data_IF_659529385379
#
_entry.id   IF_659529385379
#
_cell.length_a   1.000
_cell.length_b   1.000
_cell.length_c   1.000
_cell.angle_alpha   90.00
_cell.angle_beta   90.00
_cell.angle_gamma   90.00
#
_symmetry.space_group_name_H-M   'P 1'
#
loop_
_entity.id
_entity.type
_entity.pdbx_description
1 polymer ?
2 non-polymer ?
3 non-polymer ?
4 non-polymer ?
5 water ?
#
# COMPACT_ATOMS: atom_id res chain seq x y z
N UNK A 14 -0.55 -23.25 -11.87
CA UNK A 14 -0.12 -23.59 -10.47
C UNK A 14 -1.22 -23.37 -9.41
N UNK A 15 -2.25 -22.60 -9.77
CA UNK A 15 -3.49 -22.48 -8.98
C UNK A 15 -4.74 -22.53 -9.90
N UNK A 16 -5.66 -23.44 -9.59
CA UNK A 16 -7.01 -23.51 -10.23
C UNK A 16 -7.91 -22.30 -9.89
N UNK A 17 -8.59 -21.77 -10.93
CA UNK A 17 -9.59 -20.68 -10.80
C UNK A 17 -9.13 -19.54 -9.91
N UNK A 18 -8.00 -18.87 -10.26
CA UNK A 18 -7.55 -17.78 -9.39
C UNK A 18 -8.47 -16.59 -9.60
N UNK A 19 -8.87 -15.91 -8.52
CA UNK A 19 -9.73 -14.71 -8.59
C UNK A 19 -8.90 -13.47 -8.59
N UNK A 20 -7.58 -13.56 -8.55
CA UNK A 20 -6.82 -12.32 -8.51
C UNK A 20 -5.71 -12.40 -9.54
N UNK A 21 -6.05 -12.32 -10.83
CA UNK A 21 -4.99 -12.35 -11.80
C UNK A 21 -4.94 -11.18 -12.75
N UNK A 22 -6.05 -10.50 -13.05
CA UNK A 22 -6.16 -9.47 -14.04
C UNK A 22 -6.54 -8.16 -13.32
N UNK A 23 -5.95 -7.07 -13.73
CA UNK A 23 -6.36 -5.75 -13.34
C UNK A 23 -7.15 -5.07 -14.43
N UNK A 24 -8.33 -4.60 -14.07
CA UNK A 24 -9.20 -3.83 -14.96
C UNK A 24 -9.41 -2.40 -14.48
N UNK A 25 -9.78 -1.47 -15.39
CA UNK A 25 -10.17 -0.15 -14.95
C UNK A 25 -11.37 -0.19 -13.98
N UNK A 26 -11.24 0.41 -12.83
CA UNK A 26 -12.24 0.40 -11.84
C UNK A 26 -13.51 1.14 -12.32
N UNK A 27 -13.38 2.11 -13.22
CA UNK A 27 -14.52 2.93 -13.65
C UNK A 27 -15.28 2.29 -14.77
N UNK A 28 -14.66 1.40 -15.54
CA UNK A 28 -15.44 0.78 -16.61
C UNK A 28 -15.20 -0.68 -16.98
N UNK A 29 -14.17 -1.37 -16.46
CA UNK A 29 -13.94 -2.74 -16.86
C UNK A 29 -12.85 -3.02 -17.86
N UNK A 30 -12.35 -1.99 -18.53
CA UNK A 30 -11.32 -2.15 -19.53
C UNK A 30 -10.15 -3.02 -18.96
N UNK A 31 -9.71 -4.01 -19.75
CA UNK A 31 -8.51 -4.83 -19.33
C UNK A 31 -7.30 -3.94 -19.34
N UNK A 32 -6.52 -3.89 -18.25
CA UNK A 32 -5.34 -3.08 -18.18
C UNK A 32 -4.04 -3.86 -17.93
N UNK A 33 -3.95 -4.68 -16.88
CA UNK A 33 -2.73 -5.46 -16.65
C UNK A 33 -2.98 -6.78 -15.92
N UNK A 34 -1.92 -7.41 -15.39
CA UNK A 34 -2.04 -8.70 -14.76
C UNK A 34 -1.09 -8.71 -13.58
N UNK A 35 -1.43 -9.48 -12.61
CA UNK A 35 -0.59 -9.63 -11.42
C UNK A 35 0.85 -10.17 -11.80
N UNK A 36 0.87 -11.08 -12.76
CA UNK A 36 2.11 -11.72 -13.25
C UNK A 36 3.08 -10.67 -13.84
N UNK A 37 2.57 -9.51 -14.20
CA UNK A 37 3.35 -8.43 -14.81
C UNK A 37 3.83 -7.34 -13.83
N UNK A 38 3.67 -7.57 -12.54
CA UNK A 38 4.14 -6.60 -11.55
C UNK A 38 5.66 -6.60 -11.63
N UNK A 39 6.28 -5.45 -11.43
CA UNK A 39 7.70 -5.28 -11.64
C UNK A 39 8.32 -4.59 -10.42
N UNK A 40 9.17 -5.30 -9.69
CA UNK A 40 9.80 -4.69 -8.51
C UNK A 40 10.97 -3.70 -8.84
N UNK A 41 10.65 -2.45 -9.07
CA UNK A 41 11.57 -1.33 -9.43
C UNK A 41 12.20 -0.86 -8.14
N UNK A 42 13.54 -0.93 -8.05
CA UNK A 42 14.23 -0.68 -6.80
C UNK A 42 13.88 -1.64 -5.68
N UNK A 43 13.46 -2.86 -6.03
CA UNK A 43 13.13 -3.86 -5.01
C UNK A 43 11.68 -3.96 -4.54
N UNK A 44 10.82 -3.07 -5.02
CA UNK A 44 9.44 -3.09 -4.58
C UNK A 44 8.57 -2.71 -5.74
N UNK A 45 7.46 -3.39 -5.95
CA UNK A 45 6.61 -3.01 -7.05
C UNK A 45 5.74 -1.82 -6.61
N UNK A 46 5.72 -1.55 -5.31
CA UNK A 46 4.87 -0.47 -4.75
C UNK A 46 5.72 0.76 -4.37
N UNK A 47 5.41 1.91 -4.94
CA UNK A 47 6.11 3.15 -4.65
C UNK A 47 5.05 4.19 -4.24
N UNK A 48 5.27 4.83 -3.10
CA UNK A 48 4.31 5.88 -2.70
C UNK A 48 4.91 7.26 -2.93
N UNK A 49 4.20 8.07 -3.69
CA UNK A 49 4.73 9.33 -4.18
C UNK A 49 3.70 10.46 -4.08
N UNK A 50 4.11 11.71 -4.23
CA UNK A 50 3.22 12.88 -4.28
C UNK A 50 3.55 13.69 -5.48
N UNK A 51 2.50 14.20 -6.15
CA UNK A 51 2.71 15.15 -7.20
C UNK A 51 2.90 16.60 -6.62
N UNK A 52 3.20 17.60 -7.51
CA UNK A 52 3.34 18.96 -7.10
C UNK A 52 2.05 19.55 -6.49
N UNK A 53 0.89 18.97 -6.77
CA UNK A 53 -0.38 19.43 -6.12
C UNK A 53 -0.64 18.74 -4.77
N UNK A 54 0.33 17.92 -4.33
CA UNK A 54 0.35 17.31 -2.99
C UNK A 54 -0.46 16.02 -2.91
N UNK A 55 -1.00 15.55 -4.02
CA UNK A 55 -1.75 14.30 -4.03
C UNK A 55 -0.81 13.12 -3.85
N UNK A 56 -1.16 12.22 -2.92
CA UNK A 56 -0.42 10.98 -2.68
C UNK A 56 -0.97 9.86 -3.53
N UNK A 57 -0.06 9.07 -4.12
CA UNK A 57 -0.45 7.93 -4.94
C UNK A 57 0.33 6.68 -4.58
N UNK A 58 -0.39 5.59 -4.37
CA UNK A 58 0.24 4.26 -4.23
C UNK A 58 0.35 3.75 -5.66
N UNK A 59 1.56 3.81 -6.20
CA UNK A 59 1.89 3.47 -7.56
C UNK A 59 2.42 2.02 -7.60
N UNK A 60 1.73 1.19 -8.38
CA UNK A 60 2.22 -0.18 -8.62
C UNK A 60 2.93 -0.14 -10.00
N UNK A 61 4.14 -0.70 -10.03
CA UNK A 61 4.92 -0.76 -11.26
C UNK A 61 4.64 -2.09 -11.98
N UNK A 62 4.32 -1.97 -13.28
CA UNK A 62 4.07 -3.12 -14.13
C UNK A 62 5.06 -3.10 -15.32
N UNK A 63 5.54 -4.28 -15.74
CA UNK A 63 6.33 -4.34 -16.95
C UNK A 63 5.57 -4.01 -18.24
N UNK A 64 4.28 -4.29 -18.22
CA UNK A 64 3.41 -4.36 -19.37
C UNK A 64 1.99 -3.96 -18.95
N UNK A 65 1.27 -3.30 -19.86
CA UNK A 65 -0.10 -2.95 -19.69
C UNK A 65 -0.67 -2.76 -21.04
N UNK A 66 -1.98 -2.74 -21.08
CA UNK A 66 -2.73 -2.64 -22.33
C UNK A 66 -3.97 -1.82 -22.06
N UNK A 67 -4.72 -1.49 -23.14
CA UNK A 67 -6.03 -0.81 -23.03
C UNK A 67 -5.92 0.64 -22.50
N UNK A 68 -4.73 1.21 -22.51
CA UNK A 68 -4.48 2.60 -22.17
C UNK A 68 -4.41 3.42 -23.41
N UNK A 69 -4.46 4.74 -23.24
CA UNK A 69 -4.11 5.69 -24.24
C UNK A 69 -3.07 6.63 -23.65
N UNK A 70 -1.91 6.69 -24.29
CA UNK A 70 -0.74 7.46 -23.81
C UNK A 70 -0.80 8.82 -24.44
N UNK A 71 -0.81 9.84 -23.60
CA UNK A 71 -1.07 11.18 -24.07
C UNK A 71 0.15 12.11 -24.22
N UNK A 72 0.32 12.67 -25.42
CA UNK A 72 1.43 13.58 -25.66
C UNK A 72 2.78 12.91 -25.68
N UNK A 73 3.78 13.74 -25.39
CA UNK A 73 5.15 13.33 -25.48
C UNK A 73 5.73 13.28 -24.06
N UNK A 74 6.80 12.53 -23.90
CA UNK A 74 7.35 12.33 -22.58
C UNK A 74 7.87 13.58 -21.96
N UNK A 75 7.96 13.60 -20.63
CA UNK A 75 8.54 14.69 -19.89
C UNK A 75 9.34 14.14 -18.71
N UNK A 76 10.50 14.70 -18.46
CA UNK A 76 11.33 14.32 -17.30
C UNK A 76 10.97 15.13 -16.04
N UNK A 77 10.16 16.18 -16.17
CA UNK A 77 9.84 17.04 -15.02
C UNK A 77 9.25 16.32 -13.85
N UNK A 78 9.81 16.52 -12.68
CA UNK A 78 9.30 15.88 -11.43
C UNK A 78 9.24 14.36 -11.41
N UNK A 79 9.91 13.70 -12.36
CA UNK A 79 9.83 12.25 -12.44
C UNK A 79 10.19 11.57 -11.12
N UNK A 80 9.33 10.62 -10.72
CA UNK A 80 9.51 9.88 -9.46
C UNK A 80 10.52 8.77 -9.59
N UNK A 81 11.00 8.51 -10.80
CA UNK A 81 11.83 7.36 -11.12
C UNK A 81 13.05 7.87 -11.92
N UNK A 82 14.21 7.79 -11.31
CA UNK A 82 15.44 8.43 -11.81
C UNK A 82 15.78 7.90 -13.16
N UNK A 83 16.04 8.80 -14.10
CA UNK A 83 16.40 8.37 -15.48
C UNK A 83 15.21 8.18 -16.42
N UNK A 84 13.95 8.30 -15.96
CA UNK A 84 12.77 8.05 -16.81
C UNK A 84 11.98 9.31 -17.03
N UNK A 85 11.36 9.37 -18.21
CA UNK A 85 10.45 10.39 -18.55
C UNK A 85 9.08 9.78 -18.62
N UNK A 86 8.06 10.57 -18.26
CA UNK A 86 6.70 10.07 -18.18
C UNK A 86 5.78 10.66 -19.21
N UNK A 87 4.76 9.86 -19.55
CA UNK A 87 3.60 10.20 -20.39
C UNK A 87 2.38 9.80 -19.64
N UNK A 88 1.40 10.67 -19.56
CA UNK A 88 0.11 10.34 -18.90
C UNK A 88 -0.56 9.16 -19.60
N UNK A 89 -1.00 8.20 -18.79
CA UNK A 89 -1.72 7.02 -19.27
C UNK A 89 -3.21 7.09 -18.81
N UNK A 90 -4.09 7.26 -19.79
CA UNK A 90 -5.56 7.21 -19.53
C UNK A 90 -6.08 5.83 -19.85
N UNK A 91 -7.11 5.41 -19.16
CA UNK A 91 -7.90 4.33 -19.70
C UNK A 91 -8.31 4.67 -21.11
N UNK A 92 -8.05 3.75 -22.04
CA UNK A 92 -8.39 3.95 -23.42
C UNK A 92 -9.88 3.93 -23.70
N UNK A 93 -10.67 3.39 -22.78
CA UNK A 93 -12.08 3.26 -22.95
C UNK A 93 -12.75 4.47 -22.32
N UNK A 94 -12.58 4.71 -21.02
CA UNK A 94 -13.35 5.76 -20.35
C UNK A 94 -12.59 7.05 -20.09
N UNK A 95 -11.26 7.04 -20.21
CA UNK A 95 -10.48 8.25 -20.00
C UNK A 95 -10.06 8.53 -18.58
N UNK A 96 -10.36 7.62 -17.68
CA UNK A 96 -9.92 7.72 -16.30
C UNK A 96 -8.39 7.74 -16.28
N UNK A 97 -7.82 8.63 -15.47
CA UNK A 97 -6.36 8.68 -15.43
C UNK A 97 -5.87 7.56 -14.56
N UNK A 98 -5.23 6.58 -15.17
CA UNK A 98 -4.80 5.37 -14.51
C UNK A 98 -3.35 5.39 -14.03
N UNK A 99 -2.51 6.23 -14.61
CA UNK A 99 -1.14 6.32 -14.26
C UNK A 99 -0.31 6.94 -15.34
N UNK A 100 0.89 6.36 -15.52
CA UNK A 100 1.89 6.90 -16.43
C UNK A 100 2.67 5.78 -17.10
N UNK A 101 3.10 6.05 -18.30
CA UNK A 101 4.05 5.22 -18.93
C UNK A 101 5.43 5.92 -18.87
N UNK A 102 6.41 5.13 -18.52
CA UNK A 102 7.75 5.63 -18.32
C UNK A 102 8.71 5.02 -19.36
N UNK A 103 9.58 5.86 -19.87
CA UNK A 103 10.54 5.50 -20.88
C UNK A 103 11.84 6.26 -20.74
N UNK A 104 12.74 6.01 -21.69
CA UNK A 104 14.01 6.67 -21.71
C UNK A 104 15.06 6.34 -20.67
N UNK A 105 14.76 5.39 -19.79
CA UNK A 105 15.74 4.95 -18.81
C UNK A 105 16.49 3.69 -19.17
N UNK A 106 16.87 2.96 -18.11
CA UNK A 106 17.74 1.75 -18.30
C UNK A 106 17.31 0.58 -17.39
N UNK A 107 17.26 -0.65 -17.94
CA UNK A 107 17.09 -1.93 -17.16
C UNK A 107 15.92 -1.78 -16.12
N UNK A 108 14.67 -1.60 -16.59
CA UNK A 108 14.25 -1.61 -17.98
C UNK A 108 14.25 -0.23 -18.65
N UNK A 109 14.11 -0.21 -19.97
CA UNK A 109 14.03 1.08 -20.68
C UNK A 109 12.71 1.77 -20.41
N UNK A 110 11.64 0.99 -20.32
CA UNK A 110 10.28 1.40 -20.18
C UNK A 110 9.53 0.54 -19.12
N UNK A 111 8.51 1.11 -18.55
CA UNK A 111 7.51 0.38 -17.69
C UNK A 111 6.29 1.30 -17.45
N UNK A 112 5.26 0.78 -16.75
CA UNK A 112 4.09 1.49 -16.38
C UNK A 112 4.05 1.67 -14.85
N UNK A 113 3.66 2.86 -14.38
CA UNK A 113 3.38 3.02 -12.97
C UNK A 113 1.89 3.36 -12.92
N UNK A 114 1.08 2.48 -12.34
CA UNK A 114 -0.36 2.61 -12.38
C UNK A 114 -0.82 2.87 -10.94
N UNK A 115 -1.88 3.65 -10.81
CA UNK A 115 -2.41 4.02 -9.49
C UNK A 115 -3.34 2.92 -8.97
N UNK A 116 -2.85 2.25 -7.97
CA UNK A 116 -3.46 1.07 -7.46
C UNK A 116 -4.97 1.13 -7.20
N UNK A 117 -5.43 2.20 -6.51
CA UNK A 117 -6.80 2.26 -6.18
C UNK A 117 -7.70 2.67 -7.38
N UNK A 118 -7.16 2.89 -8.55
CA UNK A 118 -7.97 3.10 -9.74
C UNK A 118 -8.19 1.87 -10.60
N UNK A 119 -7.69 0.73 -10.10
CA UNK A 119 -7.81 -0.55 -10.75
C UNK A 119 -8.68 -1.44 -9.88
N UNK A 120 -9.33 -2.40 -10.50
CA UNK A 120 -9.98 -3.51 -9.89
C UNK A 120 -9.34 -4.86 -10.24
N UNK A 121 -9.07 -5.67 -9.23
CA UNK A 121 -8.41 -7.00 -9.41
C UNK A 121 -9.40 -8.15 -9.43
N UNK A 122 -9.21 -9.11 -10.37
CA UNK A 122 -10.10 -10.17 -10.48
C UNK A 122 -9.64 -11.32 -11.41
N UNK A 123 -10.50 -12.27 -11.61
CA UNK A 123 -10.18 -13.51 -12.35
C UNK A 123 -9.95 -13.26 -13.86
N UNK A 124 -9.21 -14.15 -14.51
CA UNK A 124 -8.86 -14.01 -15.94
C UNK A 124 -10.09 -13.97 -16.80
N UNK B 20 -12.46 1.52 20.54
CA UNK B 20 -12.48 2.99 20.22
C UNK B 20 -13.53 3.20 19.10
N UNK B 21 -13.24 2.57 17.96
CA UNK B 21 -14.03 2.78 16.78
C UNK B 21 -14.53 1.43 16.27
N UNK B 22 -15.80 1.38 15.88
CA UNK B 22 -16.44 0.18 15.40
C UNK B 22 -17.11 0.38 14.03
N UNK B 23 -17.31 -0.72 13.34
CA UNK B 23 -17.99 -0.73 12.06
C UNK B 23 -19.31 -1.41 12.30
N UNK B 24 -20.40 -0.71 11.98
CA UNK B 24 -21.75 -1.24 12.17
C UNK B 24 -22.38 -1.45 10.80
N UNK B 25 -23.27 -2.43 10.71
CA UNK B 25 -24.09 -2.59 9.54
C UNK B 25 -24.82 -1.29 9.21
N UNK B 26 -24.67 -0.84 7.99
CA UNK B 26 -25.21 0.47 7.64
C UNK B 26 -26.75 0.43 7.69
N UNK B 27 -27.33 -0.70 7.30
CA UNK B 27 -28.77 -0.87 7.24
C UNK B 27 -29.45 -0.96 8.59
N UNK B 28 -28.89 -1.62 9.60
CA UNK B 28 -29.62 -1.81 10.90
C UNK B 28 -28.86 -1.42 12.14
N UNK B 29 -27.55 -1.20 12.01
CA UNK B 29 -26.72 -0.70 13.08
C UNK B 29 -26.11 -1.79 13.90
N UNK B 30 -26.32 -3.07 13.56
CA UNK B 30 -25.58 -4.16 14.31
C UNK B 30 -24.11 -3.93 14.25
N UNK B 31 -23.43 -4.04 15.38
CA UNK B 31 -21.95 -4.09 15.43
C UNK B 31 -21.42 -5.28 14.68
N UNK B 32 -20.46 -5.04 13.77
CA UNK B 32 -19.91 -6.09 12.92
C UNK B 32 -18.44 -6.25 13.05
N UNK B 33 -17.68 -5.18 13.12
CA UNK B 33 -16.23 -5.33 13.27
C UNK B 33 -15.64 -4.06 13.86
N UNK B 34 -14.31 -3.95 13.96
CA UNK B 34 -13.63 -2.88 14.63
C UNK B 34 -12.43 -2.48 13.87
N UNK B 35 -12.06 -1.20 13.99
CA UNK B 35 -10.83 -0.69 13.44
C UNK B 35 -9.56 -1.43 13.90
N UNK B 36 -9.57 -1.84 15.15
CA UNK B 36 -8.42 -2.57 15.73
C UNK B 36 -8.14 -3.89 14.94
N UNK B 37 -9.15 -4.39 14.22
CA UNK B 37 -9.15 -5.74 13.60
C UNK B 37 -8.85 -5.61 12.12
N UNK B 38 -8.57 -4.39 11.69
CA UNK B 38 -8.22 -4.19 10.26
C UNK B 38 -6.94 -4.96 9.94
N UNK B 39 -6.93 -5.63 8.82
CA UNK B 39 -5.88 -6.62 8.47
C UNK B 39 -5.29 -6.29 7.07
N UNK B 40 -3.98 -5.95 6.97
CA UNK B 40 -3.54 -5.62 5.59
C UNK B 40 -3.08 -6.83 4.78
N UNK B 41 -4.03 -7.56 4.22
CA UNK B 41 -3.77 -8.72 3.36
C UNK B 41 -3.08 -8.25 2.09
N UNK B 42 -1.95 -8.87 1.83
CA UNK B 42 -1.08 -8.44 0.77
C UNK B 42 -0.58 -6.99 0.73
N UNK B 43 -0.44 -6.33 1.88
CA UNK B 43 0.09 -4.98 1.89
C UNK B 43 -0.98 -3.89 1.99
N UNK B 44 -2.23 -4.26 2.03
CA UNK B 44 -3.32 -3.24 2.03
C UNK B 44 -4.55 -3.84 2.66
N UNK B 45 -5.23 -3.07 3.51
CA UNK B 45 -6.50 -3.52 3.98
C UNK B 45 -7.63 -3.29 3.01
N UNK B 46 -7.43 -2.43 2.01
CA UNK B 46 -8.44 -2.17 1.00
C UNK B 46 -8.09 -2.90 -0.27
N UNK B 47 -9.07 -3.64 -0.80
CA UNK B 47 -8.92 -4.41 -2.06
C UNK B 47 -10.11 -4.08 -2.92
N UNK B 48 -9.85 -3.49 -4.09
CA UNK B 48 -10.89 -3.28 -5.09
C UNK B 48 -10.85 -4.48 -6.01
N UNK B 49 -11.96 -5.19 -6.07
CA UNK B 49 -12.04 -6.52 -6.73
C UNK B 49 -13.27 -6.63 -7.66
N UNK B 50 -13.19 -7.52 -8.61
CA UNK B 50 -14.35 -7.84 -9.41
C UNK B 50 -14.52 -9.35 -9.48
N UNK B 51 -15.78 -9.76 -9.56
CA UNK B 51 -16.11 -11.20 -9.76
C UNK B 51 -16.39 -11.63 -11.23
N UNK B 52 -16.65 -12.94 -11.45
CA UNK B 52 -16.78 -13.37 -12.77
C UNK B 52 -17.98 -12.70 -13.54
N UNK B 53 -19.01 -12.31 -12.81
CA UNK B 53 -20.23 -11.59 -13.35
C UNK B 53 -19.92 -10.12 -13.67
N UNK B 54 -18.74 -9.66 -13.27
CA UNK B 54 -18.27 -8.34 -13.54
C UNK B 54 -18.68 -7.28 -12.52
N UNK B 55 -19.24 -7.69 -11.40
CA UNK B 55 -19.57 -6.75 -10.33
C UNK B 55 -18.31 -6.30 -9.63
N UNK B 56 -18.17 -5.02 -9.29
CA UNK B 56 -16.97 -4.49 -8.63
C UNK B 56 -17.28 -4.17 -7.21
N UNK B 57 -16.41 -4.55 -6.29
CA UNK B 57 -16.62 -4.26 -4.90
C UNK B 57 -15.35 -3.66 -4.32
N UNK B 58 -15.50 -2.82 -3.30
CA UNK B 58 -14.38 -2.30 -2.52
C UNK B 58 -14.49 -2.96 -1.18
N UNK B 59 -13.54 -3.82 -0.91
CA UNK B 59 -13.53 -4.70 0.24
C UNK B 59 -12.47 -4.23 1.20
N UNK B 60 -12.81 -4.18 2.49
CA UNK B 60 -11.82 -4.00 3.62
C UNK B 60 -11.67 -5.31 4.38
N UNK B 61 -10.43 -5.71 4.65
CA UNK B 61 -10.15 -6.96 5.31
C UNK B 61 -10.03 -6.71 6.85
N UNK B 62 -10.71 -7.57 7.61
CA UNK B 62 -10.68 -7.59 9.05
C UNK B 62 -10.37 -9.00 9.57
N UNK B 63 -9.61 -9.06 10.62
CA UNK B 63 -9.20 -10.35 11.24
C UNK B 63 -10.37 -11.16 11.78
N UNK B 64 -11.32 -10.46 12.40
CA UNK B 64 -12.46 -11.05 13.08
C UNK B 64 -13.68 -10.17 12.74
N UNK B 65 -14.85 -10.73 12.99
CA UNK B 65 -16.13 -9.96 12.87
C UNK B 65 -17.10 -10.68 13.72
N UNK B 66 -18.26 -10.08 13.95
CA UNK B 66 -19.30 -10.67 14.74
C UNK B 66 -20.65 -10.20 14.13
N UNK B 67 -21.73 -10.89 14.46
CA UNK B 67 -23.00 -10.40 14.07
C UNK B 67 -23.38 -10.82 12.68
N UNK B 68 -22.51 -11.56 11.94
CA UNK B 68 -22.85 -11.97 10.62
C UNK B 68 -23.47 -13.38 10.62
N UNK B 69 -23.99 -13.77 9.45
CA UNK B 69 -24.43 -15.13 9.17
C UNK B 69 -23.84 -15.57 7.90
N UNK B 70 -23.07 -16.67 7.95
CA UNK B 70 -22.37 -17.18 6.80
C UNK B 70 -23.23 -18.24 6.12
N UNK B 71 -23.44 -18.11 4.83
CA UNK B 71 -24.37 -18.96 4.13
C UNK B 71 -23.62 -19.95 3.21
N UNK B 72 -23.90 -21.21 3.31
CA UNK B 72 -23.36 -22.16 2.34
C UNK B 72 -22.02 -22.76 2.75
N UNK B 73 -21.53 -23.68 1.95
CA UNK B 73 -20.22 -24.32 2.20
C UNK B 73 -19.15 -23.45 1.57
N UNK B 74 -17.93 -23.45 2.10
CA UNK B 74 -16.88 -22.64 1.57
C UNK B 74 -16.56 -23.06 0.12
N UNK B 75 -16.10 -22.15 -0.70
CA UNK B 75 -15.76 -22.39 -2.13
C UNK B 75 -14.42 -21.81 -2.36
N UNK B 76 -13.56 -22.55 -3.06
CA UNK B 76 -12.32 -22.01 -3.55
C UNK B 76 -12.41 -21.32 -4.95
N UNK B 77 -13.56 -21.41 -5.61
CA UNK B 77 -13.74 -20.82 -7.00
C UNK B 77 -13.56 -19.30 -7.03
N UNK B 78 -12.56 -18.85 -7.78
CA UNK B 78 -12.25 -17.44 -8.05
C UNK B 78 -12.09 -16.64 -6.77
N UNK B 79 -11.54 -17.27 -5.72
CA UNK B 79 -11.28 -16.53 -4.50
C UNK B 79 -10.34 -15.36 -4.79
N UNK B 80 -10.65 -14.22 -4.22
CA UNK B 80 -9.84 -13.05 -4.35
C UNK B 80 -8.57 -13.17 -3.50
N UNK B 81 -8.51 -14.13 -2.58
CA UNK B 81 -7.30 -14.33 -1.77
C UNK B 81 -6.75 -15.73 -1.91
N UNK B 82 -5.57 -15.82 -2.56
CA UNK B 82 -4.95 -17.06 -2.90
C UNK B 82 -4.77 -17.84 -1.61
N UNK B 83 -5.18 -19.09 -1.64
CA UNK B 83 -5.08 -20.03 -0.52
C UNK B 83 -6.27 -20.06 0.42
N UNK B 84 -7.26 -19.22 0.15
CA UNK B 84 -8.47 -19.17 0.92
C UNK B 84 -9.73 -19.53 0.15
N UNK B 85 -10.67 -20.18 0.80
CA UNK B 85 -12.03 -20.37 0.35
C UNK B 85 -12.93 -19.30 1.02
N UNK B 86 -13.97 -18.95 0.33
CA UNK B 86 -14.91 -17.91 0.70
C UNK B 86 -16.32 -18.49 0.96
N UNK B 87 -17.03 -17.83 1.88
CA UNK B 87 -18.45 -18.06 2.10
C UNK B 87 -19.10 -16.66 2.20
N UNK B 88 -20.26 -16.45 1.65
CA UNK B 88 -20.92 -15.18 1.73
C UNK B 88 -21.33 -14.89 3.17
N UNK B 89 -21.24 -13.65 3.53
CA UNK B 89 -21.57 -13.16 4.90
C UNK B 89 -22.70 -12.15 4.78
N UNK B 90 -23.82 -12.41 5.42
CA UNK B 90 -24.92 -11.42 5.52
C UNK B 90 -24.98 -10.94 6.97
N UNK B 91 -25.47 -9.73 7.20
CA UNK B 91 -25.80 -9.26 8.52
C UNK B 91 -26.79 -10.28 9.13
N UNK B 92 -26.52 -10.79 10.34
CA UNK B 92 -27.42 -11.76 10.99
C UNK B 92 -28.75 -11.14 11.38
N UNK B 93 -28.77 -9.83 11.55
CA UNK B 93 -29.90 -9.14 12.09
C UNK B 93 -30.85 -8.73 10.97
N UNK B 94 -30.36 -8.09 9.91
CA UNK B 94 -31.21 -7.60 8.88
C UNK B 94 -31.05 -8.29 7.50
N UNK B 95 -30.01 -9.09 7.31
CA UNK B 95 -29.81 -9.79 6.02
C UNK B 95 -29.00 -9.02 4.96
N UNK B 96 -28.56 -7.79 5.23
CA UNK B 96 -27.73 -7.07 4.28
C UNK B 96 -26.49 -7.83 3.91
N UNK B 97 -26.12 -7.82 2.63
CA UNK B 97 -24.91 -8.59 2.23
C UNK B 97 -23.69 -7.77 2.54
N UNK B 98 -22.93 -8.13 3.60
CA UNK B 98 -21.85 -7.32 4.00
C UNK B 98 -20.48 -7.74 3.55
N UNK B 99 -20.32 -8.94 2.99
CA UNK B 99 -19.00 -9.37 2.49
C UNK B 99 -18.92 -10.88 2.41
N UNK B 100 -17.74 -11.39 2.79
CA UNK B 100 -17.39 -12.76 2.75
C UNK B 100 -16.47 -13.10 3.92
N UNK B 101 -16.57 -14.32 4.36
CA UNK B 101 -15.60 -14.93 5.24
C UNK B 101 -14.63 -15.79 4.43
N UNK B 102 -13.38 -15.78 4.81
CA UNK B 102 -12.30 -16.51 4.14
C UNK B 102 -11.69 -17.48 5.11
N UNK B 103 -11.38 -18.68 4.64
CA UNK B 103 -10.77 -19.66 5.52
C UNK B 103 -9.86 -20.56 4.75
N UNK B 104 -8.96 -21.18 5.50
CA UNK B 104 -8.21 -22.37 5.05
C UNK B 104 -6.80 -22.04 4.78
N UNK B 105 -6.45 -20.76 4.89
CA UNK B 105 -5.03 -20.35 4.79
C UNK B 105 -4.26 -20.70 6.07
N UNK B 106 -2.99 -20.33 6.10
CA UNK B 106 -2.26 -20.11 7.34
C UNK B 106 -2.04 -18.61 7.50
N UNK B 107 -1.77 -18.13 8.72
CA UNK B 107 -1.30 -16.77 8.97
C UNK B 107 -2.00 -15.69 8.12
N UNK B 108 -3.28 -15.43 8.39
CA UNK B 108 -4.18 -16.08 9.36
C UNK B 108 -5.04 -17.15 8.75
N UNK B 109 -5.55 -18.04 9.57
CA UNK B 109 -6.36 -19.14 9.04
C UNK B 109 -7.71 -18.68 8.52
N UNK B 110 -8.24 -17.63 9.13
CA UNK B 110 -9.54 -17.07 8.81
C UNK B 110 -9.53 -15.55 8.84
N UNK B 111 -10.35 -14.89 8.04
CA UNK B 111 -10.51 -13.43 8.06
C UNK B 111 -11.74 -13.07 7.24
N UNK B 112 -12.15 -11.81 7.30
CA UNK B 112 -13.30 -11.35 6.60
C UNK B 112 -12.94 -10.29 5.61
N UNK B 113 -13.59 -10.32 4.45
CA UNK B 113 -13.57 -9.21 3.50
C UNK B 113 -14.93 -8.57 3.45
N UNK B 114 -15.03 -7.41 4.01
CA UNK B 114 -16.34 -6.70 4.11
C UNK B 114 -16.42 -5.54 3.19
N UNK B 115 -17.62 -5.27 2.67
CA UNK B 115 -17.89 -4.21 1.72
C UNK B 115 -17.97 -2.90 2.48
N UNK B 116 -16.98 -2.08 2.30
CA UNK B 116 -16.83 -0.83 3.07
C UNK B 116 -18.04 0.02 2.95
N UNK B 117 -18.61 0.13 1.78
CA UNK B 117 -19.78 1.00 1.56
C UNK B 117 -21.02 0.56 2.36
N UNK B 118 -21.02 -0.68 2.80
CA UNK B 118 -22.14 -1.28 3.54
C UNK B 118 -22.01 -1.25 5.03
N UNK B 119 -20.93 -0.64 5.47
CA UNK B 119 -20.63 -0.47 6.88
C UNK B 119 -20.67 1.01 7.22
N UNK B 120 -20.89 1.29 8.49
CA UNK B 120 -20.83 2.63 8.99
C UNK B 120 -19.84 2.67 10.15
N UNK B 121 -18.82 3.51 10.05
CA UNK B 121 -17.85 3.65 11.20
C UNK B 121 -18.28 4.69 12.18
N UNK B 122 -18.04 4.43 13.45
CA UNK B 122 -18.40 5.34 14.51
C UNK B 122 -17.94 4.89 15.88
N UNK B 123 -18.14 5.71 16.89
CA UNK B 123 -17.78 5.43 18.29
C UNK B 123 -18.42 4.17 18.83
N UNK B 124 -17.65 3.40 19.59
CA UNK B 124 -18.09 2.14 20.24
C UNK B 124 -19.22 2.40 21.22
N UNK C 18 14.06 13.78 -8.73
CA UNK C 18 13.37 14.99 -9.26
C UNK C 18 12.07 15.24 -8.51
N UNK C 19 11.17 14.26 -8.55
CA UNK C 19 9.99 14.28 -7.73
C UNK C 19 10.31 13.48 -6.47
N UNK C 20 11.59 13.35 -6.11
CA UNK C 20 11.96 12.66 -4.86
C UNK C 20 12.89 13.47 -3.92
N UNK C 21 12.54 14.72 -3.68
CA UNK C 21 13.38 15.62 -2.86
C UNK C 21 12.85 15.75 -1.44
N UNK C 22 11.52 15.72 -1.27
CA UNK C 22 10.91 15.78 0.06
C UNK C 22 10.31 14.46 0.48
N UNK C 23 10.49 14.09 1.74
CA UNK C 23 9.99 12.83 2.31
C UNK C 23 8.89 13.12 3.35
N UNK C 24 7.75 12.45 3.19
CA UNK C 24 6.59 12.64 4.09
C UNK C 24 6.05 11.33 4.61
N UNK C 25 5.30 11.43 5.69
CA UNK C 25 4.60 10.27 6.22
C UNK C 25 3.65 9.74 5.12
N UNK C 26 3.77 8.43 4.83
CA UNK C 26 2.88 7.76 3.86
C UNK C 26 1.38 7.74 4.23
N UNK C 27 1.11 7.66 5.52
CA UNK C 27 -0.26 7.56 6.06
C UNK C 27 -0.96 8.87 6.01
N UNK C 28 -0.29 9.97 6.32
CA UNK C 28 -1.00 11.28 6.39
C UNK C 28 -0.38 12.44 5.61
N UNK C 29 0.86 12.31 5.15
CA UNK C 29 1.50 13.42 4.46
C UNK C 29 2.31 14.43 5.24
N UNK C 30 2.37 14.32 6.57
CA UNK C 30 3.28 15.14 7.40
C UNK C 30 4.65 15.21 6.76
N UNK C 31 5.24 16.39 6.64
CA UNK C 31 6.59 16.56 6.12
C UNK C 31 7.57 16.10 7.16
N UNK C 32 8.55 15.29 6.74
CA UNK C 32 9.51 14.70 7.70
C UNK C 32 10.99 15.08 7.43
N UNK C 33 11.46 14.89 6.19
CA UNK C 33 12.82 15.30 5.91
C UNK C 33 13.00 15.58 4.42
N UNK C 34 14.25 15.71 3.95
CA UNK C 34 14.45 16.00 2.54
C UNK C 34 15.80 15.49 2.11
N UNK C 35 15.93 15.38 0.80
CA UNK C 35 17.10 14.72 0.19
C UNK C 35 18.40 15.41 0.60
N UNK C 36 18.37 16.74 0.82
CA UNK C 36 19.58 17.46 1.30
C UNK C 36 20.18 16.91 2.59
N UNK C 37 19.37 16.22 3.38
CA UNK C 37 19.81 15.79 4.67
C UNK C 37 20.10 14.28 4.64
N UNK C 38 19.96 13.64 3.48
CA UNK C 38 20.17 12.21 3.44
C UNK C 38 21.65 11.95 3.68
N UNK C 39 21.99 10.89 4.39
CA UNK C 39 23.37 10.50 4.51
C UNK C 39 23.66 9.27 3.63
N UNK C 40 24.49 9.44 2.58
CA UNK C 40 25.00 8.32 1.75
C UNK C 40 26.08 7.48 2.44
N UNK C 41 26.13 6.18 2.12
CA UNK C 41 27.24 5.32 2.49
C UNK C 41 27.78 4.73 1.19
N UNK C 42 28.98 5.16 0.79
CA UNK C 42 29.57 4.78 -0.53
C UNK C 42 28.47 5.13 -1.55
N UNK C 43 27.99 4.13 -2.29
CA UNK C 43 26.97 4.33 -3.33
C UNK C 43 25.52 4.35 -2.83
N UNK C 44 25.27 3.86 -1.62
CA UNK C 44 23.92 3.52 -1.18
C UNK C 44 23.31 4.67 -0.43
N UNK C 45 22.04 4.97 -0.72
CA UNK C 45 21.25 5.81 0.18
C UNK C 45 20.32 4.98 1.10
N UNK C 46 19.87 3.84 0.60
CA UNK C 46 19.12 2.86 1.36
C UNK C 46 20.07 1.84 2.01
N UNK C 47 19.81 1.53 3.29
CA UNK C 47 20.42 0.33 3.90
C UNK C 47 19.36 -0.74 4.09
N UNK C 48 19.65 -1.90 3.52
CA UNK C 48 18.88 -3.13 3.69
C UNK C 48 19.28 -3.66 5.07
N UNK C 49 18.35 -3.65 6.03
CA UNK C 49 18.55 -4.20 7.39
C UNK C 49 17.45 -5.23 7.71
N UNK C 50 17.79 -6.24 8.52
CA UNK C 50 16.86 -7.29 8.92
C UNK C 50 16.59 -7.11 10.42
N UNK C 51 15.32 -7.12 10.83
CA UNK C 51 15.00 -7.03 12.26
C UNK C 51 15.26 -8.39 12.93
N UNK C 52 15.12 -8.46 14.26
CA UNK C 52 15.45 -9.73 14.89
C UNK C 52 14.56 -10.86 14.38
N UNK C 53 13.39 -10.52 13.82
CA UNK C 53 12.45 -11.50 13.31
C UNK C 53 12.82 -11.95 11.90
N UNK C 54 13.86 -11.36 11.32
CA UNK C 54 14.19 -11.54 9.91
C UNK C 54 13.39 -10.65 8.95
N UNK C 55 12.52 -9.78 9.48
CA UNK C 55 11.74 -8.88 8.61
C UNK C 55 12.67 -7.87 7.96
N UNK C 56 12.48 -7.67 6.65
CA UNK C 56 13.30 -6.74 5.87
C UNK C 56 12.87 -5.27 6.05
N UNK C 57 13.85 -4.40 6.16
CA UNK C 57 13.59 -2.96 6.12
C UNK C 57 14.70 -2.34 5.26
N UNK C 58 14.32 -1.35 4.45
CA UNK C 58 15.24 -0.44 3.80
C UNK C 58 15.14 0.87 4.57
N UNK C 59 16.28 1.26 5.16
CA UNK C 59 16.33 2.41 6.08
C UNK C 59 17.08 3.54 5.40
N UNK C 60 16.47 4.71 5.37
CA UNK C 60 17.16 5.90 4.92
C UNK C 60 17.70 6.60 6.16
N UNK C 61 18.90 7.10 6.13
CA UNK C 61 19.39 7.87 7.27
C UNK C 61 19.53 9.37 6.94
N UNK C 62 18.99 10.22 7.81
CA UNK C 62 18.89 11.67 7.63
C UNK C 62 19.59 12.39 8.80
N UNK C 63 20.38 13.43 8.57
CA UNK C 63 21.02 14.14 9.67
C UNK C 63 19.98 14.98 10.47
N UNK C 64 18.92 15.40 9.79
CA UNK C 64 17.84 16.22 10.38
C UNK C 64 16.51 15.70 9.96
N UNK C 65 15.49 16.02 10.76
CA UNK C 65 14.11 15.59 10.50
C UNK C 65 13.24 16.45 11.38
N UNK C 66 12.01 16.60 10.88
CA UNK C 66 10.98 17.36 11.62
C UNK C 66 9.71 16.55 11.64
N UNK C 67 8.79 17.03 12.48
CA UNK C 67 7.46 16.52 12.54
C UNK C 67 7.25 15.16 13.16
N UNK C 68 8.28 14.63 13.83
CA UNK C 68 8.20 13.33 14.52
C UNK C 68 7.89 13.56 16.00
N UNK C 69 7.63 12.46 16.69
CA UNK C 69 7.55 12.47 18.10
C UNK C 69 8.37 11.27 18.54
N UNK C 70 9.39 11.56 19.33
CA UNK C 70 10.38 10.61 19.79
C UNK C 70 9.87 10.12 21.14
N UNK C 71 9.68 8.82 21.28
CA UNK C 71 9.03 8.19 22.47
C UNK C 71 10.05 7.42 23.31
N UNK C 72 9.92 7.55 24.62
CA UNK C 72 10.67 6.70 25.55
C UNK C 72 12.15 6.99 25.64
N UNK C 73 12.85 6.11 26.36
CA UNK C 73 14.29 6.18 26.64
C UNK C 73 15.08 5.42 25.57
N UNK C 74 16.31 5.84 25.29
CA UNK C 74 17.05 5.17 24.21
C UNK C 74 17.36 3.69 24.51
N UNK C 75 17.46 2.85 23.47
CA UNK C 75 17.91 1.45 23.66
C UNK C 75 19.08 1.08 22.76
N UNK C 76 19.95 0.18 23.24
CA UNK C 76 21.03 -0.32 22.38
C UNK C 76 20.64 -1.66 21.77
N UNK C 77 19.48 -2.18 22.18
CA UNK C 77 19.09 -3.55 21.88
C UNK C 77 19.03 -3.76 20.35
N UNK C 78 19.82 -4.72 19.87
CA UNK C 78 19.81 -5.09 18.42
C UNK C 78 19.98 -3.89 17.43
N UNK C 79 20.73 -2.87 17.83
CA UNK C 79 20.87 -1.67 17.00
C UNK C 79 21.54 -2.04 15.69
N UNK C 80 21.00 -1.51 14.59
CA UNK C 80 21.59 -1.78 13.28
C UNK C 80 22.85 -0.99 13.03
N UNK C 81 23.10 0.04 13.84
CA UNK C 81 24.28 0.89 13.69
C UNK C 81 25.11 0.80 14.95
N UNK C 82 26.33 0.36 14.76
CA UNK C 82 27.27 0.04 15.83
C UNK C 82 27.54 1.26 16.68
N UNK C 83 27.23 1.17 17.98
CA UNK C 83 27.59 2.25 18.91
C UNK C 83 26.53 3.32 18.99
N UNK C 84 25.35 3.07 18.42
CA UNK C 84 24.22 3.94 18.66
C UNK C 84 23.10 3.26 19.41
N UNK C 85 22.39 4.09 20.18
CA UNK C 85 21.18 3.73 20.85
C UNK C 85 20.07 4.36 20.06
N UNK C 86 18.92 3.69 20.06
CA UNK C 86 17.77 4.17 19.37
C UNK C 86 16.59 4.47 20.28
N UNK C 87 15.73 5.39 19.78
CA UNK C 87 14.43 5.78 20.35
C UNK C 87 13.38 5.74 19.20
N UNK C 88 12.19 5.27 19.46
CA UNK C 88 11.14 5.14 18.43
C UNK C 88 10.66 6.53 17.99
N UNK C 89 10.56 6.73 16.65
CA UNK C 89 10.08 7.98 16.10
C UNK C 89 8.72 7.76 15.44
N UNK C 90 7.71 8.44 15.93
CA UNK C 90 6.38 8.36 15.35
C UNK C 90 6.11 9.64 14.59
N UNK C 91 5.26 9.57 13.61
CA UNK C 91 4.76 10.78 12.95
C UNK C 91 3.96 11.62 13.94
N UNK C 92 4.32 12.89 14.07
CA UNK C 92 3.67 13.80 15.11
C UNK C 92 2.19 14.13 14.75
N UNK C 93 1.80 13.84 13.50
CA UNK C 93 0.45 14.20 13.02
C UNK C 93 -0.54 13.04 13.15
N UNK C 94 -0.08 11.83 12.79
CA UNK C 94 -0.98 10.66 12.80
C UNK C 94 -0.55 9.52 13.67
N UNK C 95 0.66 9.54 14.20
CA UNK C 95 1.08 8.46 15.11
C UNK C 95 1.72 7.25 14.41
N UNK C 96 1.78 7.23 13.07
CA UNK C 96 2.48 6.09 12.34
C UNK C 96 3.96 5.93 12.73
N UNK C 97 4.39 4.69 12.87
CA UNK C 97 5.77 4.48 13.29
C UNK C 97 6.71 4.66 12.08
N UNK C 98 7.51 5.74 12.01
CA UNK C 98 8.26 5.97 10.74
C UNK C 98 9.71 5.48 10.82
N UNK C 99 10.20 5.30 12.02
CA UNK C 99 11.57 4.82 12.15
C UNK C 99 12.10 5.12 13.56
N UNK C 100 13.35 5.56 13.63
CA UNK C 100 14.05 5.71 14.91
C UNK C 100 15.00 6.88 14.90
N UNK C 101 15.27 7.42 16.08
CA UNK C 101 16.32 8.40 16.26
C UNK C 101 17.50 7.74 16.89
N UNK C 102 18.68 7.95 16.32
CA UNK C 102 19.90 7.33 16.83
C UNK C 102 20.77 8.32 17.53
N UNK C 103 21.41 7.90 18.61
CA UNK C 103 22.26 8.82 19.36
C UNK C 103 23.37 8.01 20.05
N UNK C 104 24.40 8.73 20.52
CA UNK C 104 25.44 8.19 21.38
C UNK C 104 26.77 8.04 20.68
N UNK C 105 26.82 8.30 19.37
CA UNK C 105 28.01 7.91 18.60
C UNK C 105 28.94 9.04 18.24
N UNK C 106 29.46 8.98 17.02
CA UNK C 106 30.40 9.95 16.51
C UNK C 106 30.42 9.77 15.02
N UNK C 107 30.48 10.86 14.27
CA UNK C 107 30.43 10.80 12.80
C UNK C 107 29.15 10.14 12.30
N UNK C 108 27.97 10.77 12.50
CA UNK C 108 27.72 11.89 13.40
C UNK C 108 27.29 11.34 14.74
N UNK C 109 27.08 12.24 15.67
CA UNK C 109 26.59 11.89 16.97
C UNK C 109 25.16 11.40 16.91
N UNK C 110 24.33 12.02 16.08
CA UNK C 110 22.93 11.68 16.02
C UNK C 110 22.46 11.68 14.57
N UNK C 111 21.42 10.90 14.32
CA UNK C 111 20.73 10.91 13.02
C UNK C 111 19.42 10.17 13.21
N UNK C 112 18.60 10.27 12.15
CA UNK C 112 17.31 9.63 12.09
C UNK C 112 17.40 8.54 11.07
N UNK C 113 16.95 7.34 11.47
CA UNK C 113 16.81 6.19 10.59
C UNK C 113 15.38 5.91 10.32
N UNK C 114 14.98 6.18 9.08
CA UNK C 114 13.59 6.07 8.73
C UNK C 114 13.27 4.98 7.76
N UNK C 115 12.14 4.35 8.00
CA UNK C 115 11.68 3.23 7.17
C UNK C 115 11.16 3.68 5.81
N UNK C 116 11.83 3.21 4.75
CA UNK C 116 11.44 3.58 3.37
C UNK C 116 9.93 3.37 3.07
N UNK C 117 9.39 2.20 3.37
CA UNK C 117 8.00 1.83 3.07
C UNK C 117 6.95 2.47 4.02
N UNK C 118 7.41 3.32 4.93
CA UNK C 118 6.49 4.17 5.76
C UNK C 118 6.45 5.63 5.30
N UNK C 119 7.20 5.92 4.24
CA UNK C 119 7.34 7.29 3.74
C UNK C 119 6.87 7.37 2.31
N UNK C 120 6.68 8.58 1.88
CA UNK C 120 6.30 8.88 0.50
C UNK C 120 7.20 10.01 0.02
N UNK C 121 7.61 9.98 -1.22
CA UNK C 121 8.50 11.02 -1.75
C UNK C 121 7.84 11.89 -2.83
N UNK C 122 8.27 13.15 -2.83
CA UNK C 122 7.71 14.20 -3.72
C UNK C 122 8.69 15.31 -4.00
N UNK C 123 8.35 16.19 -4.99
CA UNK C 123 9.23 17.26 -5.40
C UNK C 123 9.25 18.36 -4.36
N UNK C 124 10.30 19.20 -4.40
CA UNK C 124 10.47 20.28 -3.40
C UNK C 124 9.24 21.20 -3.44
X LIG D 1 -11.94 2.95 -17.77
X LIG E 1 3.97 13.61 -12.05
X LIG E 1 5.07 13.57 -11.21
X LIG E 1 6.00 12.63 -11.30
X LIG E 1 5.91 11.63 -12.24
X LIG E 1 4.82 11.61 -13.11
X LIG E 1 3.83 12.61 -12.98
X LIG E 1 5.16 14.45 -10.33
X LIG E 1 6.81 10.75 -12.28
X LIG E 1 3.01 14.66 -11.90
X LIG E 1 3.36 15.82 -12.81
X LIG E 1 2.06 16.36 -13.30
X LIG E 1 1.11 15.22 -13.18
X LIG E 1 1.76 17.51 -12.44
X LIG E 1 1.73 14.23 -12.29
X LIG E 1 0.80 14.62 -14.56
X LIG E 1 0.09 13.42 -14.25
X LIG F 1 -27.88 -5.29 9.48
X LIG G 1 -16.84 -14.15 -5.36
X LIG G 1 -15.60 -14.14 -5.95
X LIG G 1 -14.48 -14.16 -5.14
X LIG G 1 -14.49 -14.14 -3.82
X LIG G 1 -15.75 -14.05 -3.21
X LIG G 1 -16.90 -14.06 -4.02
X LIG G 1 -15.53 -14.21 -7.24
X LIG G 1 -13.40 -14.15 -3.24
X LIG G 1 -18.03 -14.15 -6.23
X LIG G 1 -18.78 -15.46 -6.22
X LIG G 1 -20.20 -15.03 -6.43
X LIG G 1 -20.31 -13.60 -5.93
X LIG G 1 -20.34 -14.98 -7.88
X LIG G 1 -18.97 -13.13 -5.84
X LIG G 1 -20.96 -13.26 -4.56
X LIG G 1 -20.51 -14.24 -3.57
X LIG H 1 -5.40 1.90 2.26
X LIG H 1 -5.91 3.29 2.62
X LIG H 1 -4.83 4.19 3.25
X LIG H 1 -4.53 3.79 4.70
X LIG H 1 -5.30 5.65 3.17
X LIG H 1 -4.16 6.63 3.42
X LIG H 1 -5.52 1.49 1.07
X LIG H 1 -4.83 1.21 3.14
X LIG H 1 -3.38 3.44 5.01
X LIG H 1 -5.45 3.84 5.56
X LIG H 1 -3.34 6.93 2.50
X LIG H 1 -4.08 7.08 4.57
X LIG H 1 -3.60 4.05 2.50
X LIG I 1 1.55 10.60 9.58
X LIG J 1 15.00 -2.41 15.83
X LIG J 1 16.19 -3.05 15.43
X LIG J 1 17.24 -2.29 15.21
X LIG J 1 17.24 -0.96 15.34
X LIG J 1 16.06 -0.29 15.73
X LIG J 1 14.94 -1.05 15.97
X LIG J 1 16.30 -4.29 15.24
X LIG J 1 18.33 -0.36 15.13
X LIG J 1 13.80 -3.25 16.05
X LIG J 1 13.92 -3.92 17.41
X LIG J 1 12.71 -3.50 18.19
X LIG J 1 11.86 -2.61 17.28
X LIG J 1 11.99 -4.69 18.51
X LIG J 1 12.59 -2.48 16.04
X LIG J 1 11.63 -1.24 17.87
X LIG J 1 10.95 -0.42 16.94
#
# INVERSE_FOLDING_TARGET
>A
AMPLDAGGQNSTQMVLAPGASIFRCRQCGQTISRRDWLLPMGGDHEHVVFNPAGMIFRVWCFSLAQGLRLIGAPSGEFSWFKGYDWTIALCGQCGSHLGWHYEGGSQPQTFFGLIKDRLAEGPAD
>B
AMPLDAGGQNSTQMVLAPGASIFRCRQCGQTISRRDWLLPMGGDHEHVVFNPAGMIFRVWCFSLAQGLRLIGAPSGEFSWFKGYDWTIALCGQCGSHLGWHYEGGSQPQTFFGLIKDRLAEGPAD
>C
AMPLDAGGQNSTQMVLAPGASIFRCRQCGQTISRRDWLLPMGGDHEHVVFNPAGMIFRVWCFSLAQGLRLIGAPSGEFSWFKGYDWTIALCGQCGSHLGWHYEGGSQPQTFFGLIKDRLAEGPAD
>D hetero
1 ZN ZN
>E hetero
1 DUR N1 C2 N3 C4 C5 C6 O2 O4 C1' C2' C3' C4' O3' O4' C5' O5'
>F hetero
1 ZN ZN
>G hetero
1 DUR N1 C2 N3 C4 C5 C6 O2 O4 C1' C2' C3' C4' O3' O4' C5' O5'
>H hetero
1 FLC CAC CA CB CBC CG CGC OA1 OA2 OB1 OB2 OG1 OG2 OHB
>I hetero
1 ZN ZN
>J hetero
1 DUR N1 C2 N3 C4 C5 C6 O2 O4 C1' C2' C3' C4' O3' O4' C5' O5'
#
